data_IF_570265290405
#
_entry.id   IF_570265290405
#
_cell.length_a   1.000
_cell.length_b   1.000
_cell.length_c   1.000
_cell.angle_alpha   90.00
_cell.angle_beta   90.00
_cell.angle_gamma   90.00
#
_symmetry.space_group_name_H-M   'P 1'
#
loop_
_entity.id
_entity.type
_entity.pdbx_description
1 polymer ?
#
# COMPACT_ATOMS: atom_id res chain seq x y z
N UNK A 1 6.78 -32.64 -1.15
CA UNK A 1 6.29 -31.84 -0.66
C UNK A 1 4.72 -31.96 -1.35
N UNK A 2 3.59 -32.48 -1.05
CA UNK A 2 2.46 -32.86 -1.31
C UNK A 2 1.59 -31.23 -0.81
N UNK A 3 1.19 -30.95 -2.27
CA UNK A 3 0.08 -29.54 -2.24
C UNK A 3 -0.87 -30.38 -1.73
N UNK A 4 -1.54 -30.89 -0.76
CA UNK A 4 -2.83 -31.39 0.09
C UNK A 4 -3.60 -30.17 -0.53
N UNK A 5 -4.87 -30.44 -0.99
CA UNK A 5 -5.94 -29.69 -0.76
C UNK A 5 -6.61 -29.13 0.48
N UNK A 6 -6.59 -27.86 0.79
CA UNK A 6 -6.95 -27.60 2.45
C UNK A 6 -8.76 -28.08 2.24
N UNK A 7 -8.84 -28.06 3.69
CA UNK A 7 -10.07 -29.44 3.86
C UNK A 7 -10.83 -28.51 4.33
N UNK A 8 -12.40 -28.48 4.38
CA UNK A 8 -13.01 -27.37 5.09
C UNK A 8 -12.87 -26.47 6.02
N UNK A 9 -12.63 -27.21 6.77
CA UNK A 9 -12.54 -27.28 8.58
C UNK A 9 -11.08 -26.34 8.44
N UNK A 10 -9.78 -26.78 7.65
CA UNK A 10 -8.72 -25.74 7.39
C UNK A 10 -9.31 -24.65 7.10
N UNK A 11 -10.15 -23.99 6.17
CA UNK A 11 -10.21 -23.36 5.32
C UNK A 11 -11.38 -22.42 6.54
N UNK A 12 -11.78 -23.22 7.24
CA UNK A 12 -12.44 -22.37 8.16
C UNK A 12 -11.97 -21.80 9.45
N UNK A 13 -11.02 -22.34 9.74
CA UNK A 13 -9.66 -22.26 10.98
C UNK A 13 -8.96 -21.17 10.21
N UNK A 14 -8.65 -21.02 9.16
CA UNK A 14 -7.73 -19.98 8.57
C UNK A 14 -8.91 -18.27 8.33
N UNK A 15 -9.72 -18.60 8.32
CA UNK A 15 -11.24 -16.96 7.97
C UNK A 15 -11.25 -16.79 9.49
N UNK A 16 -11.47 -17.80 10.57
CA UNK A 16 -12.05 -17.27 11.86
C UNK A 16 -10.41 -16.64 12.77
N UNK A 17 -9.23 -17.07 11.86
CA UNK A 17 -7.54 -16.21 12.32
C UNK A 17 -7.65 -14.84 12.41
N UNK A 18 -8.24 -14.42 11.21
CA UNK A 18 -8.10 -12.96 10.66
C UNK A 18 -8.84 -11.84 11.72
N UNK A 19 -9.66 -12.17 12.42
CA UNK A 19 -9.93 -11.65 13.54
C UNK A 19 -11.23 -10.79 13.23
N UNK A 20 -11.77 -10.97 12.43
CA UNK A 20 -12.96 -9.90 11.32
C UNK A 20 -14.21 -11.22 11.25
N UNK A 21 -15.56 -10.43 11.99
CA UNK A 21 -16.24 -10.71 12.25
C UNK A 21 -17.48 -11.17 10.98
N UNK A 22 -18.18 -11.56 10.24
CA UNK A 22 -19.02 -11.99 9.08
C UNK A 22 -20.52 -12.12 9.02
N UNK A 23 -21.16 -11.16 8.33
CA UNK A 23 -22.37 -11.16 8.58
C UNK A 23 -23.05 -11.96 6.68
N UNK A 24 -24.28 -12.23 6.71
CA UNK A 24 -25.07 -12.22 5.40
C UNK A 24 -24.66 -11.10 5.00
N UNK A 25 -24.87 -11.17 3.66
CA UNK A 25 -25.03 -9.74 2.78
C UNK A 25 -26.04 -8.89 2.93
N UNK A 26 -27.16 -9.53 3.15
CA UNK A 26 -28.64 -9.13 3.15
C UNK A 26 -28.46 -8.13 4.33
N UNK A 27 -28.00 -8.52 5.65
CA UNK A 27 -27.89 -8.41 6.90
C UNK A 27 -27.38 -6.75 6.96
N UNK A 28 -26.25 -6.51 6.39
CA UNK A 28 -25.47 -5.74 5.85
C UNK A 28 -26.07 -4.46 4.90
N UNK A 29 -27.14 -4.39 3.94
CA UNK A 29 -27.67 -3.86 2.94
C UNK A 29 -26.52 -4.19 2.08
N UNK A 30 -26.19 -5.37 1.51
CA UNK A 30 -25.82 -5.78 0.25
C UNK A 30 -26.57 -6.99 -0.63
N UNK A 31 -26.59 -6.62 -1.45
CA UNK A 31 -27.08 -7.44 -2.43
C UNK A 31 -26.42 -8.76 -3.19
N UNK A 32 -27.23 -9.59 -2.90
CA UNK A 32 -26.07 -11.08 -2.84
C UNK A 32 -25.84 -11.70 -4.25
N UNK A 33 -27.18 -11.41 -5.39
CA UNK A 33 -26.88 -11.66 -6.56
C UNK A 33 -26.04 -10.44 -6.86
N UNK A 34 -26.06 -9.23 -6.74
CA UNK A 34 -25.20 -8.17 -6.96
C UNK A 34 -23.61 -8.91 -7.27
N UNK A 35 -22.82 -9.80 -5.60
CA UNK A 35 -21.65 -10.25 -5.49
C UNK A 35 -21.67 -11.35 -6.94
N UNK A 36 -23.10 -11.89 -6.90
CA UNK A 36 -22.52 -13.31 -7.54
C UNK A 36 -22.77 -12.39 -9.25
N UNK A 37 -23.39 -11.55 -9.74
CA UNK A 37 -23.25 -11.50 -10.95
C UNK A 37 -21.83 -10.76 -11.02
N UNK A 38 -20.52 -9.77 -10.45
CA UNK A 38 -19.66 -9.57 -10.30
C UNK A 38 -18.84 -10.65 -10.76
N UNK A 39 -18.80 -12.06 -9.43
CA UNK A 39 -18.23 -12.69 -10.03
C UNK A 39 -18.17 -13.79 -11.54
N UNK A 40 -19.46 -13.89 -11.92
CA UNK A 40 -19.91 -14.01 -13.19
C UNK A 40 -19.17 -13.27 -14.52
N UNK A 41 -19.47 -11.85 -14.54
CA UNK A 41 -18.78 -11.27 -15.09
C UNK A 41 -17.06 -11.43 -15.10
N UNK A 42 -16.43 -11.74 -13.49
CA UNK A 42 -14.90 -11.90 -13.93
C UNK A 42 -14.66 -13.06 -14.67
N UNK A 43 -15.37 -14.25 -14.11
CA UNK A 43 -15.16 -15.67 -14.62
C UNK A 43 -15.36 -15.37 -16.45
N UNK A 44 -16.72 -14.72 -16.95
CA UNK A 44 -16.66 -14.14 -18.69
C UNK A 44 -16.07 -13.64 -19.14
N UNK A 45 -15.58 -13.02 -18.38
CA UNK A 45 -14.20 -11.91 -19.40
C UNK A 45 -12.77 -12.62 -18.95
N UNK A 46 -13.30 -13.97 -18.52
CA UNK A 46 -11.28 -14.78 -18.24
C UNK A 46 -10.73 -13.59 -17.74
N UNK A 47 -10.79 -12.94 -16.40
CA UNK A 47 -10.03 -12.12 -15.60
C UNK A 47 -9.37 -13.28 -13.92
N UNK A 48 -8.11 -13.54 -14.17
CA UNK A 48 -7.74 -13.92 -13.55
C UNK A 48 -7.74 -13.58 -12.06
N UNK A 49 -8.84 -13.51 -11.11
CA UNK A 49 -9.36 -13.18 -9.72
C UNK A 49 -8.85 -14.33 -8.65
N UNK A 50 -7.92 -14.29 -7.76
CA UNK A 50 -7.67 -15.27 -6.90
C UNK A 50 -8.21 -15.22 -5.28
N UNK A 51 -8.90 -14.35 -4.77
CA UNK A 51 -9.47 -14.02 -4.06
C UNK A 51 -9.85 -12.62 -3.99
N UNK A 52 -11.15 -13.05 -3.23
CA UNK A 52 -11.98 -11.82 -2.90
C UNK A 52 -12.43 -11.27 -1.29
N UNK A 53 -12.33 -10.03 -1.04
CA UNK A 53 -13.43 -10.71 0.16
C UNK A 53 -14.01 -8.14 0.18
N UNK A 54 -15.17 -8.65 0.66
CA UNK A 54 -16.23 -7.75 0.88
C UNK A 54 -16.38 -7.31 2.28
N UNK A 55 -15.78 -6.24 2.76
CA UNK A 55 -16.09 -5.71 4.65
C UNK A 55 -17.33 -4.38 3.81
N UNK A 56 -18.07 -4.46 5.04
CA UNK A 56 -19.30 -3.44 5.56
C UNK A 56 -19.69 -3.10 6.55
N UNK A 57 -19.71 -2.17 7.26
CA UNK A 57 -19.77 -1.31 8.23
C UNK A 57 -19.54 -2.59 9.92
N UNK A 58 -18.13 -3.08 9.68
CA UNK A 58 -18.21 -4.07 11.28
C UNK A 58 -17.93 -5.67 10.44
N UNK A 59 -18.41 -5.60 9.43
CA UNK A 59 -18.67 -7.28 8.68
C UNK A 59 -18.08 -7.52 7.42
N UNK A 60 -17.99 -8.85 7.69
CA UNK A 60 -17.01 -8.80 6.18
C UNK A 60 -18.79 -9.68 5.76
N UNK A 61 -18.83 -9.46 4.72
CA UNK A 61 -19.87 -9.74 4.08
C UNK A 61 -20.33 -10.59 2.72
N UNK A 62 -18.89 -10.79 2.24
CA UNK A 62 -18.72 -11.70 1.20
C UNK A 62 -17.29 -12.38 1.32
N UNK A 63 -17.00 -12.89 0.58
CA UNK A 63 -15.00 -14.01 0.29
C UNK A 63 -15.49 -15.26 -0.26
N UNK A 64 -14.27 -14.94 -1.04
CA UNK A 64 -14.02 -15.85 -2.07
C UNK A 64 -12.22 -16.18 -2.07
N UNK A 65 -12.27 -17.15 -2.15
CA UNK A 65 -10.40 -17.68 -2.76
C UNK A 65 -10.95 -18.96 -3.87
N UNK A 66 -10.04 -18.64 -5.08
CA UNK A 66 -10.30 -19.59 -6.38
C UNK A 66 -8.84 -20.81 -5.84
N UNK A 67 -8.90 -21.91 -5.98
CA UNK A 67 -7.80 -23.06 -6.04
C UNK A 67 -6.89 -22.41 -6.84
N UNK A 68 -5.33 -22.36 -6.49
CA UNK A 68 -5.35 -22.85 -5.54
C UNK A 68 -4.86 -21.99 -4.22
N UNK A 69 -5.20 -20.70 -4.45
CA UNK A 69 -5.26 -20.19 -3.46
C UNK A 69 -5.79 -19.74 -2.10
N UNK A 70 -5.70 -19.39 -1.03
CA UNK A 70 -6.11 -19.65 0.46
C UNK A 70 -5.78 -18.69 1.28
N UNK A 71 -6.76 -18.35 2.30
CA UNK A 71 -6.95 -16.95 3.36
C UNK A 71 -5.72 -16.92 4.03
N UNK A 72 -5.12 -18.40 4.35
CA UNK A 72 -4.19 -18.25 5.48
C UNK A 72 -2.60 -17.97 4.79
N UNK A 73 -2.98 -18.25 3.47
CA UNK A 73 -1.38 -17.69 2.66
C UNK A 73 -1.14 -16.22 2.01
N UNK A 74 0.28 -15.90 2.87
CA UNK A 74 0.32 -14.71 2.22
C UNK A 74 0.74 -14.86 0.80
N UNK A 75 0.75 -13.38 -0.01
CA UNK A 75 1.36 -13.55 -1.20
C UNK A 75 1.63 -11.79 -1.58
N UNK A 76 2.88 -11.36 -2.57
CA UNK A 76 3.26 -10.49 -3.05
C UNK A 76 2.14 -9.75 -3.24
N UNK A 77 2.39 -8.48 -2.73
CA UNK A 77 1.24 -7.35 -2.40
C UNK A 77 1.26 -6.62 -3.58
N UNK A 78 2.88 -6.30 -4.46
CA UNK A 78 3.71 -5.61 -5.29
C UNK A 78 3.23 -3.83 -4.70
N UNK A 79 2.84 -3.28 -5.24
CA UNK A 79 2.50 -1.37 -4.96
C UNK A 79 1.58 -1.39 -3.75
N UNK A 80 1.07 -2.38 -3.56
CA UNK A 80 0.06 -1.73 -2.02
C UNK A 80 0.61 -1.08 -1.05
N UNK A 81 2.32 -2.20 -1.16
CA UNK A 81 3.22 -1.74 0.08
C UNK A 81 3.59 -0.21 0.05
N UNK A 82 3.10 0.19 -1.07
CA UNK A 82 3.13 2.11 -0.75
C UNK A 82 2.48 2.36 -0.11
N UNK A 83 0.74 2.04 0.60
CA UNK A 83 0.37 2.95 1.21
C UNK A 83 0.52 2.26 2.54
N UNK A 84 1.04 0.90 2.95
CA UNK A 84 1.96 0.60 4.44
C UNK A 84 2.96 2.14 4.71
N UNK A 85 3.88 2.15 3.84
CA UNK A 85 4.77 2.89 3.98
C UNK A 85 4.16 4.42 4.44
N UNK A 86 3.16 5.03 3.80
CA UNK A 86 2.35 6.18 4.04
C UNK A 86 1.85 6.05 5.47
N UNK A 87 1.65 5.10 5.81
CA UNK A 87 1.01 4.68 7.25
C UNK A 87 2.26 5.39 8.02
N UNK A 88 3.64 4.39 7.77
CA UNK A 88 4.82 4.45 8.66
C UNK A 88 4.89 6.02 8.39
N UNK A 89 5.06 7.16 7.54
CA UNK A 89 5.53 8.18 7.30
C UNK A 89 4.60 9.33 8.20
N UNK A 90 3.13 8.91 8.11
CA UNK A 90 2.36 9.57 8.53
C UNK A 90 2.68 9.70 10.53
N UNK A 91 2.60 8.05 11.08
CA UNK A 91 3.07 7.91 12.37
C UNK A 91 4.17 8.11 12.73
N UNK A 92 5.62 8.45 11.56
CA UNK A 92 6.88 9.60 12.17
C UNK A 92 6.58 10.84 12.40
N UNK A 93 5.37 11.39 11.62
CA UNK A 93 5.44 12.63 11.50
C UNK A 93 4.61 12.68 12.48
N UNK A 94 3.76 12.26 13.54
CA UNK A 94 3.09 12.61 14.21
C UNK A 94 4.09 12.63 15.35
N UNK A 95 5.17 11.31 15.68
CA UNK A 95 6.70 11.32 16.68
C UNK A 95 7.06 12.42 16.46
N UNK A 96 7.02 13.61 15.57
CA UNK A 96 8.04 14.56 15.27
C UNK A 96 9.39 14.42 14.80
N UNK A 97 9.35 13.21 13.88
CA UNK A 97 11.14 12.76 13.54
C UNK A 97 11.39 13.69 12.55
N UNK A 98 10.54 14.08 11.72
CA UNK A 98 10.69 14.76 10.65
C UNK A 98 9.42 15.73 10.02
N UNK A 99 9.59 16.26 8.96
CA UNK A 99 8.10 17.07 8.68
C UNK A 99 7.78 16.83 7.02
N UNK A 100 6.63 17.10 6.60
CA UNK A 100 6.48 17.13 5.30
C UNK A 100 6.69 18.23 4.61
N UNK A 101 7.72 19.15 4.73
CA UNK A 101 8.50 19.99 4.38
C UNK A 101 9.94 19.99 4.07
N UNK A 102 10.48 18.83 4.63
CA UNK A 102 12.17 18.56 5.11
C UNK A 102 12.38 17.86 3.94
N UNK A 103 13.75 18.73 3.33
CA UNK A 103 14.44 17.97 2.51
C UNK A 103 15.00 16.90 2.22
N UNK A 104 14.56 16.18 1.37
CA UNK A 104 14.85 14.90 0.93
C UNK A 104 16.46 14.77 1.10
N UNK A 105 17.48 15.57 0.59
CA UNK A 105 19.15 15.38 0.69
C UNK A 105 19.33 15.50 2.11
N UNK A 106 18.88 16.57 2.88
CA UNK A 106 19.17 16.35 4.46
C UNK A 106 19.10 15.60 4.55
N UNK A 107 18.65 14.68 4.98
CA UNK A 107 18.90 13.12 5.46
C UNK A 107 20.35 12.32 4.83
N UNK A 108 20.89 12.34 3.76
CA UNK A 108 21.99 11.85 3.04
C UNK A 108 22.76 12.63 2.48
N UNK A 109 23.65 13.08 3.92
CA UNK A 109 24.92 14.60 3.55
C UNK A 109 25.84 13.38 3.17
N UNK A 110 26.40 11.99 3.42
CA UNK A 110 27.04 11.12 3.33
C UNK A 110 27.17 10.01 2.11
N UNK A 111 25.33 10.53 1.36
CA UNK A 111 25.74 9.73 0.11
C UNK A 111 25.93 11.23 -1.23
N UNK A 112 26.05 12.15 -1.35
CA UNK A 112 26.31 13.18 -2.03
C UNK A 112 27.50 13.90 -2.19
N UNK A 113 28.12 13.68 -3.16
CA UNK A 113 29.36 14.72 -3.47
C UNK A 113 29.55 15.61 -3.38
N UNK A 114 29.13 16.64 -2.84
CA UNK A 114 29.52 18.12 -2.11
C UNK A 114 28.01 18.83 -2.07
N UNK A 115 28.27 19.60 -1.83
CA UNK A 115 27.12 20.56 -1.92
C UNK A 115 25.35 20.17 -3.09
N UNK A 116 24.68 20.21 -3.14
CA UNK A 116 23.59 20.04 -3.70
C UNK A 116 22.42 21.37 -3.87
N UNK A 117 22.58 21.69 -5.30
CA UNK A 117 21.63 22.73 -5.50
C UNK A 117 20.63 22.30 -6.50
N UNK A 118 20.25 23.21 -7.54
CA UNK A 118 18.67 22.95 -8.02
C UNK A 118 17.48 22.28 -7.73
N UNK A 119 17.04 22.02 -8.27
CA UNK A 119 16.28 21.34 -8.12
C UNK A 119 16.10 19.83 -7.21
N UNK A 120 17.20 18.76 -6.94
CA UNK A 120 17.30 18.07 -5.95
C UNK A 120 17.10 18.75 -4.74
N UNK A 121 18.23 19.83 -4.38
CA UNK A 121 18.26 20.60 -3.33
C UNK A 121 16.55 20.89 -2.67
N UNK A 122 15.54 21.19 -3.26
CA UNK A 122 14.40 21.15 -3.18
C UNK A 122 13.36 19.91 -2.85
N UNK A 123 13.83 19.33 -3.05
CA UNK A 123 12.64 17.98 -3.04
C UNK A 123 12.39 18.12 -1.96
N UNK A 124 11.08 17.85 -1.92
CA UNK A 124 10.39 17.42 0.04
C UNK A 124 10.27 16.05 -0.06
N UNK A 125 9.86 15.66 1.43
CA UNK A 125 8.97 14.64 1.70
C UNK A 125 7.77 14.01 1.14
N UNK A 126 7.37 15.24 0.90
CA UNK A 126 5.88 15.49 0.54
C UNK A 126 5.81 15.05 -0.93
N UNK A 127 6.69 15.52 -1.78
CA UNK A 127 7.02 15.10 -3.19
C UNK A 127 7.26 14.05 -3.16
N UNK A 128 7.76 13.18 -2.15
CA UNK A 128 8.28 11.84 -2.39
C UNK A 128 6.78 10.92 -2.30
N UNK A 129 5.84 11.31 -1.30
CA UNK A 129 4.72 10.79 -0.87
C UNK A 129 3.51 11.05 -2.22
N UNK A 130 3.78 12.21 -2.72
CA UNK A 130 2.84 12.38 -3.89
C UNK A 130 3.11 11.99 -5.22
N UNK A 131 4.80 11.77 -5.32
CA UNK A 131 5.12 11.13 -6.85
C UNK A 131 5.21 12.33 -7.61
N UNK A 132 6.11 13.17 -6.75
CA UNK A 132 6.00 14.65 -7.77
C UNK A 132 7.23 15.02 -7.17
N UNK A 133 8.44 14.05 -7.52
CA UNK A 133 10.15 13.86 -7.56
C UNK A 133 10.70 15.03 -8.53
N UNK A 134 9.85 15.17 -9.89
CA UNK A 134 10.82 15.81 -10.92
C UNK A 134 11.49 14.75 -11.80
N UNK A 135 11.79 13.96 -11.42
CA UNK A 135 12.17 12.67 -12.38
C UNK A 135 11.53 12.60 -13.85
N UNK A 136 12.34 12.60 -15.26
CA UNK A 136 11.67 12.59 -16.83
C UNK A 136 10.62 11.17 -17.03
N UNK A 137 10.89 10.18 -16.30
CA UNK A 137 10.35 8.91 -16.35
C UNK A 137 10.43 7.96 -15.05
N UNK A 138 9.64 6.76 -14.92
CA UNK A 138 9.84 5.99 -13.85
C UNK A 138 11.35 5.38 -13.89
N UNK A 139 11.53 5.65 -12.62
CA UNK A 139 13.71 5.15 -12.35
C UNK A 139 12.70 3.76 -11.54
N UNK A 140 11.96 3.22 -11.45
CA UNK A 140 11.87 1.63 -10.49
C UNK A 140 11.43 0.76 -11.56
N UNK A 141 11.48 -0.32 -11.00
CA UNK A 141 11.25 -2.03 -11.61
C UNK A 141 12.49 -2.82 -11.65
N UNK A 142 12.17 -3.35 -12.72
CA UNK A 142 13.50 -4.62 -12.99
C UNK A 142 14.88 -4.15 -13.17
N UNK A 143 15.26 -2.66 -13.75
CA UNK A 143 16.53 -1.86 -13.64
C UNK A 143 17.15 -1.55 -12.58
N UNK A 144 16.12 -0.77 -11.47
CA UNK A 144 16.52 -1.16 -10.34
C UNK A 144 17.40 -2.54 -9.12
N UNK A 145 15.97 -3.45 -9.19
CA UNK A 145 16.09 -4.54 -8.58
C UNK A 145 17.38 -5.08 -8.97
N UNK A 146 17.85 -5.14 -10.29
CA UNK A 146 19.19 -5.75 -10.61
C UNK A 146 20.36 -5.30 -10.26
N UNK A 147 20.11 -3.89 -9.51
CA UNK A 147 21.42 -2.89 -9.24
C UNK A 147 21.71 -3.30 -7.90
N UNK A 148 22.98 -4.25 -7.42
CA UNK A 148 23.95 -4.80 -5.95
C UNK A 148 24.23 -3.19 -5.31
N UNK A 149 24.34 -2.02 -6.06
CA UNK A 149 24.62 -0.98 -5.37
C UNK A 149 23.89 -0.15 -4.41
N UNK A 150 24.09 0.88 -3.86
CA UNK A 150 23.19 1.17 -2.73
C UNK A 150 22.12 1.97 -3.64
N UNK A 151 20.69 1.46 -3.49
CA UNK A 151 19.42 2.30 -4.14
C UNK A 151 19.56 3.65 -3.74
N UNK A 152 19.78 4.49 -2.48
CA UNK A 152 19.65 5.56 -2.26
C UNK A 152 20.80 5.93 -2.69
N UNK A 153 22.17 6.10 -2.99
CA UNK A 153 23.44 6.62 -3.37
C UNK A 153 22.78 7.10 -5.07
N UNK A 154 21.90 5.59 -6.19
CA UNK A 154 21.82 6.11 -7.42
C UNK A 154 20.59 6.53 -7.12
N UNK A 155 19.58 6.95 -6.97
CA UNK A 155 18.70 7.67 -6.63
C UNK A 155 18.84 9.12 -6.86
N UNK A 156 19.52 9.38 -6.17
CA UNK A 156 20.32 10.95 -6.02
C UNK A 156 21.50 11.43 -6.89
N UNK A 157 21.64 10.39 -8.13
CA UNK A 157 22.32 10.32 -9.73
C UNK A 157 21.22 10.80 -10.53
N UNK A 158 20.08 10.29 -10.50
CA UNK A 158 18.96 10.38 -11.58
C UNK A 158 18.71 12.31 -11.81
N UNK A 159 18.96 12.22 -12.78
CA UNK A 159 18.49 14.60 -12.98
C UNK A 159 17.17 14.35 -12.56
N UNK A 160 17.25 15.95 -11.86
CA UNK A 160 15.80 16.00 -11.98
C UNK A 160 15.22 17.14 -13.04
N UNK A 161 14.38 16.62 -13.98
CA UNK A 161 14.00 17.12 -15.06
C UNK A 161 13.11 18.18 -15.24
N UNK A 162 12.39 18.38 -13.78
CA UNK A 162 11.29 19.18 -13.53
C UNK A 162 11.10 19.60 -12.51
N UNK A 163 10.38 20.84 -11.80
CA UNK A 163 10.81 21.32 -10.78
C UNK A 163 9.45 20.12 -9.19
N UNK A 164 10.39 19.97 -8.33
CA UNK A 164 9.73 19.09 -7.45
C UNK A 164 8.52 19.37 -6.80
N UNK A 165 7.34 19.09 -7.08
CA UNK A 165 6.01 19.09 -6.57
C UNK A 165 5.24 19.50 -7.97
N UNK A 166 5.68 19.33 -8.95
CA UNK A 166 4.97 20.09 -10.43
C UNK A 166 4.03 19.10 -11.18
N UNK A 167 4.73 17.84 -11.35
CA UNK A 167 4.52 17.22 -11.97
C UNK A 167 4.37 15.67 -11.46
N UNK A 168 3.44 14.61 -11.96
CA UNK A 168 3.17 13.47 -10.94
C UNK A 168 4.15 12.63 -12.18
N UNK A 169 4.71 11.78 -11.44
CA UNK A 169 5.72 10.49 -12.34
C UNK A 169 5.51 9.59 -11.21
N UNK A 170 4.97 8.15 -11.85
CA UNK A 170 4.61 7.29 -10.55
C UNK A 170 5.80 6.42 -10.70
N UNK A 171 6.33 6.43 -9.55
CA UNK A 171 8.16 5.66 -9.05
C UNK A 171 8.49 5.14 -7.82
N UNK A 172 8.79 3.79 -7.97
CA UNK A 172 9.00 3.04 -6.85
C UNK A 172 10.35 3.68 -5.64
N UNK A 173 10.97 4.60 -6.75
CA UNK A 173 12.25 4.99 -6.40
C UNK A 173 11.86 5.88 -5.23
N UNK A 174 10.85 7.01 -5.05
CA UNK A 174 10.33 7.54 -3.85
C UNK A 174 10.00 6.86 -2.82
N UNK A 175 9.33 5.89 -3.29
CA UNK A 175 8.99 5.51 -2.05
C UNK A 175 10.00 4.32 -1.28
N UNK A 176 11.17 4.20 -2.08
CA UNK A 176 12.21 3.63 -1.40
C UNK A 176 12.96 4.81 -0.87
N UNK A 177 13.21 6.35 -1.22
CA UNK A 177 13.88 6.92 -0.23
C UNK A 177 13.03 7.10 1.08
N UNK A 178 11.77 7.27 0.89
CA UNK A 178 10.64 7.29 1.90
C UNK A 178 11.05 6.57 3.21
N UNK A 179 11.27 5.23 2.35
CA UNK A 179 11.89 3.92 3.57
C UNK A 179 13.14 4.06 4.55
N UNK A 180 14.03 4.94 3.29
CA UNK A 180 15.32 5.35 3.77
C UNK A 180 15.31 6.11 4.46
N UNK A 181 14.64 7.18 4.48
CA UNK A 181 14.27 8.25 5.39
C UNK A 181 14.20 7.82 7.12
N UNK A 182 12.91 6.90 6.94
CA UNK A 182 12.51 6.30 8.20
C UNK A 182 13.46 5.51 8.60
N UNK A 183 14.43 4.51 8.13
CA UNK A 183 14.92 4.01 8.88
C UNK A 183 16.23 4.59 9.24
N UNK A 184 16.87 5.27 8.82
CA UNK A 184 18.04 6.54 8.54
C UNK A 184 17.58 7.80 10.29
N UNK A 185 16.35 7.98 10.56
CA UNK A 185 15.98 8.69 12.40
C UNK A 185 15.49 7.93 13.04
N UNK A 186 14.97 6.44 12.79
CA UNK A 186 14.35 5.32 13.62
C UNK A 186 15.94 4.54 13.79
N UNK A 187 16.62 4.16 13.02
CA UNK A 187 18.03 3.08 13.36
C UNK A 187 16.90 1.85 12.99
N UNK A 188 15.36 1.47 12.84
CA UNK A 188 14.65 0.87 12.70
C UNK A 188 14.29 0.42 11.12
N UNK A 189 14.29 -0.90 10.52
CA UNK A 189 13.42 -1.21 8.95
C UNK A 189 12.02 -0.67 9.25
N UNK A 190 11.95 0.01 7.96
CA UNK A 190 10.21 0.25 7.82
C UNK A 190 9.57 -1.18 8.38
N UNK A 191 9.87 -2.30 7.53
CA UNK A 191 8.77 -3.54 8.58
C UNK A 191 8.95 -3.46 10.44
N UNK A 192 10.31 -3.90 10.50
CA UNK A 192 10.05 -3.62 12.13
C UNK A 192 9.47 -2.24 13.04
N UNK A 193 9.53 -0.93 12.17
CA UNK A 193 8.90 0.41 12.69
C UNK A 193 7.21 0.15 12.95
N UNK A 194 6.72 -0.56 11.50
CA UNK A 194 5.36 -0.53 11.65
C UNK A 194 4.85 -1.84 12.33
N UNK A 195 5.63 -3.11 12.43
CA UNK A 195 5.37 -4.54 13.20
C UNK A 195 4.54 -3.88 14.54
N UNK A 196 4.90 -3.34 15.37
CA UNK A 196 4.30 -2.52 17.32
C UNK A 196 3.12 -1.88 16.63
N UNK A 197 3.57 -1.02 16.03
CA UNK A 197 3.08 0.37 15.24
C UNK A 197 1.56 0.11 14.55
N UNK A 198 1.46 -0.85 13.57
CA UNK A 198 0.20 -1.25 13.10
C UNK A 198 0.00 -2.77 12.59
N UNK A 199 0.89 -3.60 12.20
CA UNK A 199 0.80 -5.14 12.18
C UNK A 199 -0.12 -5.94 13.07
N UNK A 200 0.87 -5.83 14.31
CA UNK A 200 0.32 -6.19 15.77
C UNK A 200 -1.33 -5.92 16.02
N UNK A 201 -1.19 -4.75 15.97
CA UNK A 201 -2.47 -3.89 16.37
C UNK A 201 -3.82 -4.07 15.66
N UNK A 202 -2.88 -4.48 14.37
CA UNK A 202 -4.31 -5.14 13.15
C UNK A 202 -4.20 -6.67 13.24
N UNK A 203 -3.79 -7.21 13.98
CA UNK A 203 -3.83 -9.05 13.82
C UNK A 203 -2.65 -9.43 12.44
N UNK A 204 -2.15 -8.79 11.79
CA UNK A 204 -1.51 -8.82 11.01
C UNK A 204 0.01 -10.22 11.51
N UNK A 205 -0.04 -11.15 10.69
CA UNK A 205 0.81 -11.90 10.97
C UNK A 205 1.53 -13.12 9.97
N UNK A 206 2.79 -13.45 9.88
CA UNK A 206 2.98 -14.27 8.72
C UNK A 206 3.68 -13.36 7.50
N UNK A 207 3.20 -11.85 8.13
CA UNK A 207 4.04 -11.13 6.90
C UNK A 207 5.52 -10.68 6.82
N UNK A 208 5.83 -10.50 5.71
CA UNK A 208 7.13 -10.57 4.97
C UNK A 208 7.35 -9.30 3.95
N UNK A 209 8.91 -8.88 4.31
CA UNK A 209 8.90 -7.66 3.47
C UNK A 209 10.28 -8.07 3.23
N UNK A 210 10.66 -7.59 1.51
CA UNK A 210 11.96 -7.73 0.74
C UNK A 210 12.68 -6.58 1.54
N UNK A 211 13.99 -7.21 1.81
CA UNK A 211 15.20 -6.25 1.95
C UNK A 211 15.94 -5.76 0.75
N UNK A 212 16.63 -4.21 0.11
CA UNK A 212 17.17 -4.09 -0.84
C UNK A 212 18.42 -3.82 -0.09
N UNK A 213 19.43 -3.73 -1.15
CA UNK A 213 20.54 -3.54 -1.18
C UNK A 213 21.45 -2.78 0.34
N UNK A 214 20.72 -1.69 0.48
CA UNK A 214 20.73 -0.45 1.90
C UNK A 214 20.67 -1.16 3.08
N UNK A 215 20.00 -2.83 3.11
CA UNK A 215 19.52 -3.23 4.57
C UNK A 215 18.50 -2.82 4.73
N UNK A 216 17.39 -1.84 3.94
CA UNK A 216 16.24 -1.91 4.31
C UNK A 216 14.88 -2.27 3.40
N UNK A 217 13.27 -2.16 3.89
CA UNK A 217 12.39 -2.63 2.82
C UNK A 217 12.62 -1.68 1.73
N UNK A 218 12.10 -2.05 0.49
CA UNK A 218 11.59 -1.17 -0.55
C UNK A 218 10.85 -0.45 -0.28
N UNK A 219 9.84 -0.48 0.16
CA UNK A 219 8.94 0.56 1.00
C UNK A 219 7.73 0.73 -0.44
N UNK A 220 8.43 0.92 -1.69
CA UNK A 220 7.31 0.89 -3.02
C UNK A 220 6.95 -0.49 -3.06
N UNK A 221 7.36 -2.21 -3.32
CA UNK A 221 6.76 -3.29 -3.24
C UNK A 221 7.70 -4.29 -2.44
N UNK A 222 7.41 -5.51 -2.71
CA UNK A 222 8.24 -6.23 -1.86
C UNK A 222 7.30 -6.95 -0.31
N UNK A 223 6.10 -6.67 -0.01
CA UNK A 223 5.34 -6.80 0.96
C UNK A 223 4.56 -8.22 0.83
N UNK A 224 4.89 -9.12 1.42
CA UNK A 224 3.93 -10.34 1.02
C UNK A 224 3.17 -10.14 2.52
N UNK A 225 1.42 -10.95 2.32
CA UNK A 225 0.12 -10.34 3.58
C UNK A 225 -0.72 -10.87 2.59
N UNK A 226 -1.46 -11.76 3.57
CA UNK A 226 -2.94 -12.02 3.47
C UNK A 226 -3.96 -10.89 2.35
N UNK A 227 -4.86 -11.23 2.35
CA UNK A 227 -6.30 -11.10 1.45
C UNK A 227 -6.76 -9.73 2.58
N UNK A 228 -7.12 -10.98 3.96
CA UNK A 228 -7.72 -10.37 5.12
C UNK A 228 -6.69 -8.59 5.13
N UNK A 229 -5.57 -9.50 5.50
CA UNK A 229 -4.53 -8.10 5.77
C UNK A 229 -4.53 -6.67 4.75
N UNK A 230 -4.78 -6.94 3.49
CA UNK A 230 -4.89 -5.88 2.43
C UNK A 230 -6.20 -5.35 3.09
N UNK A 231 -7.34 -6.39 3.52
CA UNK A 231 -8.91 -5.93 3.60
C UNK A 231 -8.61 -4.84 4.61
N UNK A 232 -7.95 -5.20 6.01
CA UNK A 232 -7.64 -4.47 7.49
C UNK A 232 -7.05 -3.03 7.09
N UNK A 233 -5.93 -2.99 6.09
CA UNK A 233 -5.50 -1.95 5.47
C UNK A 233 -6.71 -0.80 5.31
N UNK A 234 -7.32 -0.79 4.26
CA UNK A 234 -8.64 -0.08 3.80
C UNK A 234 -9.57 0.12 4.96
N UNK A 235 -9.89 -1.05 5.91
CA UNK A 235 -11.09 -0.66 7.06
C UNK A 235 -10.58 0.63 7.17
N UNK A 236 -9.43 0.18 8.19
CA UNK A 236 -8.67 0.97 9.00
C UNK A 236 -8.52 2.79 8.38
N UNK A 237 -8.24 2.93 6.76
CA UNK A 237 -8.49 4.28 6.82
C UNK A 237 -10.31 4.59 6.23
N UNK A 238 -11.09 3.34 6.13
CA UNK A 238 -12.38 3.74 6.26
C UNK A 238 -12.91 4.31 8.06
N UNK A 239 -12.43 3.78 8.74
CA UNK A 239 -12.10 4.21 10.09
C UNK A 239 -11.87 5.38 10.73
N UNK A 240 -10.72 6.34 9.78
CA UNK A 240 -10.67 7.25 10.18
C UNK A 240 -9.34 6.76 11.04
N UNK A 241 -8.42 5.78 11.04
CA UNK A 241 -6.92 5.26 11.51
C UNK A 241 -7.21 4.67 12.91
N UNK A 242 -9.14 4.45 12.98
CA UNK A 242 -9.09 3.89 14.01
C UNK A 242 -9.80 2.48 14.23
N UNK A 243 -9.21 1.57 14.90
CA UNK A 243 -9.08 -0.04 15.20
C UNK A 243 -9.73 -0.39 16.15
N UNK A 244 -10.34 -0.97 16.00
CA UNK A 244 -11.40 -1.69 17.72
C UNK A 244 -11.26 -0.56 18.65
N UNK A 245 -11.80 0.80 18.26
CA UNK A 245 -11.56 1.71 19.56
C UNK A 245 -10.65 2.12 19.43
N UNK A 246 -9.10 1.91 19.34
CA UNK A 246 -7.95 2.13 19.47
C UNK A 246 -7.41 3.08 17.85
N UNK A 247 -6.96 4.39 18.20
CA UNK A 247 -6.44 5.02 17.15
C UNK A 247 -4.79 4.31 16.71
N UNK A 248 -4.92 4.05 15.29
CA UNK A 248 -3.70 3.39 15.83
C UNK A 248 -2.99 4.69 14.27
N UNK A 249 -3.52 5.40 13.47
CA UNK A 249 -3.32 6.54 12.54
C UNK A 249 -3.12 7.59 12.92
N UNK A 250 -1.95 9.04 12.69
CA UNK A 250 -2.77 10.01 13.56
C UNK A 250 -4.08 10.61 13.10
N UNK A 251 -4.67 11.55 13.74
CA UNK A 251 -5.70 12.45 13.80
C UNK A 251 -5.45 13.11 12.31
N UNK A 252 -6.62 13.06 11.69
CA UNK A 252 -6.32 14.38 10.34
C UNK A 252 -5.31 13.20 9.22
N UNK A 253 -4.42 12.10 9.47
CA UNK A 253 -3.58 11.61 8.39
C UNK A 253 -4.24 11.42 7.26
N UNK A 254 -5.03 10.00 7.74
CA UNK A 254 -6.45 9.87 6.56
C UNK A 254 -6.86 10.38 5.19
N UNK A 255 -7.44 11.52 6.15
CA UNK A 255 -8.09 12.73 5.24
C UNK A 255 -6.84 13.11 4.04
N UNK A 256 -5.52 13.98 4.88
CA UNK A 256 -4.13 14.00 3.93
C UNK A 256 -4.22 12.96 3.38
N UNK A 257 -3.93 11.65 3.55
CA UNK A 257 -3.69 10.67 2.63
C UNK A 257 -4.13 10.34 1.56
N UNK A 258 -5.72 10.73 1.73
CA UNK A 258 -6.22 10.08 0.72
C UNK A 258 -6.84 10.98 -0.12
N UNK A 259 -6.96 12.30 -0.08
CA UNK A 259 -6.64 13.71 -0.53
C UNK A 259 -6.02 13.72 -2.11
N UNK A 260 -6.71 14.28 -2.81
CA UNK A 260 -5.76 14.25 -4.18
C UNK A 260 -4.57 15.41 -4.22
N UNK A 261 -3.50 15.64 -4.49
CA UNK A 261 -2.39 16.06 -4.55
C UNK A 261 -2.33 16.97 -5.86
N UNK A 262 -2.57 17.64 -6.66
CA UNK A 262 -2.66 18.63 -7.65
C UNK A 262 -3.29 17.37 -8.72
N UNK A 263 -3.33 17.64 -10.23
CA UNK A 263 -3.69 17.64 -11.37
C UNK A 263 -2.51 17.30 -12.02
N UNK A 264 -2.99 16.43 -13.77
CA UNK A 264 -4.17 15.82 -13.75
C UNK A 264 -4.71 14.54 -13.11
N UNK A 265 -3.59 14.00 -12.32
CA UNK A 265 -3.73 12.61 -11.82
C UNK A 265 -4.60 12.69 -10.13
N UNK A 266 -5.44 11.92 -9.85
CA UNK A 266 -5.72 12.26 -8.72
C UNK A 266 -5.27 11.28 -7.81
N UNK A 267 -4.15 11.59 -7.36
CA UNK A 267 -3.04 10.56 -6.34
C UNK A 267 -2.65 11.59 -4.88
N UNK A 268 -3.47 10.77 -3.74
CA UNK A 268 -2.51 11.46 -2.32
C UNK A 268 -1.57 10.87 -1.84
N UNK A 269 -0.87 10.68 -0.68
CA UNK A 269 0.09 10.15 -0.44
C UNK A 269 0.22 8.97 -0.06
N UNK A 270 0.43 8.19 -1.58
CA UNK A 270 0.74 6.92 -1.82
C UNK A 270 -1.07 5.82 -2.06
N UNK A 271 -1.84 6.60 -2.22
CA UNK A 271 -3.55 6.49 -2.27
C UNK A 271 -4.15 6.63 -3.78
N UNK A 272 -4.59 6.09 -4.87
CA UNK A 272 -5.15 6.63 -5.55
C UNK A 272 -6.80 6.75 -5.56
N UNK A 273 -7.40 8.12 -5.85
CA UNK A 273 -8.24 8.98 -5.52
C UNK A 273 -8.52 9.15 -6.34
N UNK A 274 -10.43 9.09 -5.93
CA UNK A 274 -11.27 9.30 -7.23
C UNK A 274 -12.59 10.31 -6.73
N UNK A 275 -13.14 10.85 -7.68
CA UNK A 275 -13.95 12.21 -7.43
C UNK A 275 -14.97 12.09 -6.84
N UNK A 276 -15.47 10.46 -6.29
CA UNK A 276 -16.94 9.85 -5.67
C UNK A 276 -16.06 10.10 -4.17
N UNK A 277 -14.86 10.06 -3.96
CA UNK A 277 -14.23 9.93 -2.19
C UNK A 277 -13.88 9.05 -2.27
N UNK A 278 -13.53 7.86 -3.21
CA UNK A 278 -13.24 6.20 -2.97
C UNK A 278 -11.85 6.47 -3.33
N UNK A 279 -11.45 5.65 -2.54
CA UNK A 279 -9.52 5.46 -2.68
C UNK A 279 -9.00 4.43 -2.80
N UNK A 280 -8.03 4.00 -3.16
CA UNK A 280 -7.29 2.10 -3.47
C UNK A 280 -5.99 2.78 -3.35
N UNK A 281 -5.52 1.78 -2.60
CA UNK A 281 -4.51 0.98 -2.63
C UNK A 281 -4.13 0.07 -3.82
N UNK A 282 -3.55 -0.05 -4.67
CA UNK A 282 -3.22 -0.27 -5.85
C UNK A 282 -1.84 -1.38 -6.30
N UNK A 283 -1.72 -2.32 -6.23
CA UNK A 283 -0.59 -3.20 -6.54
C UNK A 283 -0.54 -4.05 -8.24
N UNK A 284 0.57 -4.01 -8.88
CA UNK A 284 0.60 -4.59 -10.26
C UNK A 284 -0.34 -6.29 -10.07
N UNK A 285 -0.87 -6.75 -11.54
CA UNK A 285 -1.72 -7.56 -11.50
C UNK A 285 -3.11 -7.81 -10.55
N UNK A 286 -3.31 -6.74 -10.36
CA UNK A 286 -4.60 -6.09 -9.28
C UNK A 286 -4.67 -6.99 -8.13
N UNK A 287 -3.59 -6.17 -6.93
CA UNK A 287 -3.80 -6.61 -5.74
C UNK A 287 -3.92 -5.22 -5.21
N UNK A 288 -5.48 -5.17 -4.77
CA UNK A 288 -6.10 -3.74 -4.96
C UNK A 288 -7.06 -4.11 -3.67
N UNK A 289 -6.75 -3.00 -2.38
CA UNK A 289 -7.69 -2.98 -1.54
C UNK A 289 -8.79 -1.28 -2.24
N UNK A 290 -9.87 -1.38 -2.10
CA UNK A 290 -10.49 -0.42 -3.15
C UNK A 290 -11.76 0.33 -1.05
N UNK A 291 -11.80 1.22 -1.15
CA UNK A 291 -12.49 1.21 0.26
C UNK A 291 -13.38 2.87 -0.20
N UNK A 292 -14.82 2.95 0.38
CA UNK A 292 -15.76 3.45 -0.09
C UNK A 292 -16.53 4.41 1.35
N UNK A 293 -15.22 5.11 1.08
CA UNK A 293 -15.86 6.09 2.69
C UNK A 293 -17.86 5.89 2.92
N UNK A 294 -18.03 6.84 2.12
CA UNK A 294 -19.69 7.02 2.01
C UNK A 294 -20.70 5.50 2.05
N UNK A 295 -20.20 4.49 1.85
CA UNK A 295 -20.87 3.32 2.04
C UNK A 295 -20.49 2.71 3.20
N UNK A 296 -19.51 2.92 3.66
CA UNK A 296 -18.53 2.26 4.80
C UNK A 296 -18.19 0.67 4.32
N UNK A 297 -17.65 0.70 3.52
CA UNK A 297 -17.34 -0.07 2.91
C UNK A 297 -15.62 -0.44 2.44
N UNK A 298 -14.87 -1.69 2.11
CA UNK A 298 -13.80 -2.30 1.72
C UNK A 298 -14.07 -3.17 0.97
N UNK A 299 -13.84 -3.34 0.05
CA UNK A 299 -13.13 -4.46 -1.38
C UNK A 299 -12.10 -4.98 -1.26
N UNK A 300 -11.47 -5.97 -0.78
CA UNK A 300 -9.79 -6.65 -0.99
C UNK A 300 -9.84 -7.55 -2.55
N UNK A 301 -9.09 -7.57 -3.53
CA UNK A 301 -8.87 -8.50 -4.49
C UNK A 301 -7.73 -8.77 -4.64
N UNK A 302 -6.96 -9.80 -5.26
CA UNK A 302 -6.08 -10.60 -5.60
C UNK A 302 -6.16 -11.13 -6.59
N UNK A 303 -4.80 -11.00 -7.65
CA UNK A 303 -5.43 -12.11 -9.37
C UNK A 303 -3.89 -12.07 -10.16
N UNK A 304 -4.28 -12.25 -10.86
CA UNK A 304 -3.09 -12.22 -12.06
C UNK A 304 -3.32 -11.36 -13.36
N UNK A 305 -4.00 -10.32 -13.07
CA UNK A 305 -4.64 -9.89 -14.31
C UNK A 305 -3.50 -8.73 -15.13
N UNK A 306 -3.21 -8.78 -16.01
CA UNK A 306 -2.76 -8.14 -17.18
C UNK A 306 -3.21 -7.38 -17.54
N UNK A 307 -2.52 -6.44 -17.80
CA UNK A 307 -2.88 -5.16 -18.64
C UNK A 307 -4.13 -4.13 -18.12
N UNK A 308 -4.07 -3.86 -16.85
CA UNK A 308 -5.02 -3.40 -16.20
C UNK A 308 -5.44 -2.05 -15.77
N UNK A 309 -4.04 -1.35 -16.31
CA UNK A 309 -3.77 0.47 -16.92
C UNK A 309 -5.30 1.05 -17.18
N UNK A 310 -6.17 0.48 -17.03
CA UNK A 310 -7.55 0.88 -17.52
C UNK A 310 -8.30 0.51 -16.74
N UNK A 311 -8.35 0.03 -15.53
CA UNK A 311 -9.28 0.12 -14.37
C UNK A 311 -9.14 1.12 -13.22
N UNK A 312 -8.03 1.89 -13.79
CA UNK A 312 -8.02 3.42 -13.10
C UNK A 312 -8.01 4.31 -13.13
#
# INVERSE_FOLDING_TARGET
>A
MECGVATPAQLAAARAADGLSRAAPSAMGVDADAIVAFLDEVEAAGLELHSMMLWRNGQVVAEAWRWPYRPDRPRILHSVAKSFTACAIGLALADGLFRLDDKAVSFFPDFLAGPVDGWLADMTIEDLLTMRVGHASETSGAVWRALETSWVAEFFKIPIAQKPGTVFMYTSAASYILSAILSRVTGETLHDYLKPRLFEPLGIEGEAWDIGPDGINPGGNGLCAKTADLLKLGILHVQDGIWQGKRLLPEGWVAKATAPHGEPVKYGYHWWTRPDGSFSAIGRFVQMATSFPMYGATLAVTGAIRGSRHLF
#
